data_IF_706295769480
#
_entry.id   IF_706295769480
#
_cell.length_a   1.000
_cell.length_b   1.000
_cell.length_c   1.000
_cell.angle_alpha   90.00
_cell.angle_beta   90.00
_cell.angle_gamma   90.00
#
_symmetry.space_group_name_H-M   'P 1'
#
loop_
_entity.id
_entity.type
_entity.pdbx_description
1 polymer ?
#
# COMPACT_ATOMS: atom_id res chain seq x y z
N UNK A 1 -23.93 14.90 -0.24
CA UNK A 1 -22.64 14.91 0.38
C UNK A 1 -21.42 14.99 -1.27
N UNK A 2 -20.62 15.37 -0.47
CA UNK A 2 -19.47 15.47 -2.14
C UNK A 2 -19.03 14.03 -2.07
N UNK A 3 -18.34 13.55 -3.33
CA UNK A 3 -17.32 12.09 -3.60
C UNK A 3 -16.43 12.13 -2.92
N UNK A 4 -16.48 11.03 -1.78
CA UNK A 4 -15.14 10.68 -1.09
C UNK A 4 -14.29 9.97 -2.12
N UNK A 5 -12.84 10.68 -1.98
CA UNK A 5 -11.85 9.37 -2.55
C UNK A 5 -11.47 8.71 -1.60
N UNK A 6 -11.35 7.14 -2.33
CA UNK A 6 -11.77 5.67 -1.87
C UNK A 6 -10.84 5.22 -2.41
N UNK A 7 -9.43 5.37 -1.31
CA UNK A 7 -7.86 3.99 -1.94
C UNK A 7 -8.53 2.47 -2.15
N UNK A 8 -7.47 2.03 -2.79
CA UNK A 8 -7.36 0.39 -2.52
C UNK A 8 -5.43 0.38 -2.91
N UNK A 9 -4.64 0.06 -2.71
CA UNK A 9 -3.24 -0.18 -2.96
C UNK A 9 -3.01 -1.62 -2.54
N UNK A 10 -2.85 -2.21 -3.66
CA UNK A 10 -2.44 -3.83 -4.06
C UNK A 10 -0.69 -3.38 -4.44
N UNK A 11 0.13 -4.04 -4.30
CA UNK A 11 1.35 -4.85 -4.32
C UNK A 11 1.30 -5.66 -5.56
N UNK A 12 1.53 -5.49 -6.51
CA UNK A 12 1.92 -6.72 -7.31
C UNK A 12 3.10 -7.87 -7.35
N UNK A 13 2.80 -8.59 -6.14
CA UNK A 13 3.48 -9.64 -5.54
C UNK A 13 3.89 -10.90 -5.99
N UNK A 14 2.51 -11.20 -6.85
CA UNK A 14 2.26 -12.50 -7.36
C UNK A 14 1.72 -12.42 -9.04
N UNK A 15 1.81 -13.16 -9.59
CA UNK A 15 1.39 -13.28 -11.30
C UNK A 15 -0.41 -12.75 -10.89
N UNK A 16 -0.90 -13.54 -10.20
CA UNK A 16 -2.53 -13.22 -9.95
C UNK A 16 -3.13 -13.10 -8.60
N UNK A 17 -4.48 -11.90 -8.75
CA UNK A 17 -4.87 -11.54 -7.24
C UNK A 17 -5.84 -13.36 -6.89
N UNK A 18 -5.52 -12.98 -5.73
CA UNK A 18 -6.67 -14.38 -5.69
C UNK A 18 -8.07 -14.03 -4.71
N UNK A 19 -9.06 -15.03 -4.85
CA UNK A 19 -10.39 -14.47 -4.40
C UNK A 19 -10.34 -13.50 -3.06
N UNK A 20 -9.56 -14.07 -2.00
CA UNK A 20 -9.57 -12.52 -1.05
C UNK A 20 -8.96 -11.50 -1.43
N UNK A 21 -9.12 -11.45 -2.41
CA UNK A 21 -8.65 -9.57 -2.94
C UNK A 21 -10.24 -9.42 -3.36
N UNK A 22 -11.08 -10.27 -3.79
CA UNK A 22 -12.75 -9.88 -4.35
C UNK A 22 -13.61 -9.51 -2.95
N UNK A 23 -13.31 -9.60 -2.26
CA UNK A 23 -13.86 -9.07 -0.47
C UNK A 23 -13.55 -7.30 -0.77
N UNK A 24 -12.71 -7.19 -0.61
CA UNK A 24 -12.59 -5.61 -0.64
C UNK A 24 -12.67 -4.84 -2.45
N UNK A 25 -12.52 -5.83 -3.24
CA UNK A 25 -13.07 -5.14 -4.71
C UNK A 25 -14.36 -4.48 -4.79
N UNK A 26 -15.09 -5.84 -4.48
CA UNK A 26 -16.54 -5.87 -4.13
C UNK A 26 -17.03 -4.24 -3.21
N UNK A 27 -16.28 -4.84 -2.11
CA UNK A 27 -16.72 -3.12 -1.55
C UNK A 27 -16.31 -1.85 -1.80
N UNK A 28 -15.16 -1.68 -2.66
CA UNK A 28 -14.56 -0.78 -3.85
C UNK A 28 -15.75 -0.77 -4.75
N UNK A 29 -16.13 -1.26 -5.36
CA UNK A 29 -17.33 -1.25 -6.51
C UNK A 29 -18.95 -0.76 -5.84
N UNK A 30 -19.10 -1.23 -4.33
CA UNK A 30 -20.01 -0.58 -3.97
C UNK A 30 -20.28 0.67 -3.52
N UNK A 31 -18.97 0.79 -3.22
CA UNK A 31 -18.63 2.61 -3.01
C UNK A 31 -18.85 3.44 -4.32
N UNK A 32 -18.24 2.66 -5.21
CA UNK A 32 -18.31 3.43 -6.81
C UNK A 32 -19.82 3.46 -7.43
N UNK A 33 -20.47 2.88 -6.69
CA UNK A 33 -22.21 2.53 -7.62
C UNK A 33 -22.60 3.52 -6.72
N UNK A 34 -22.30 4.05 -5.13
CA UNK A 34 -22.91 4.77 -4.66
C UNK A 34 -22.26 6.25 -5.06
N UNK A 35 -21.56 6.53 -6.15
CA UNK A 35 -21.19 7.35 -6.66
C UNK A 35 -19.57 8.23 -6.19
N UNK A 36 -18.54 7.44 -5.36
CA UNK A 36 -18.03 7.98 -4.87
C UNK A 36 -16.51 7.84 -5.76
N UNK A 37 -15.18 8.39 -5.80
CA UNK A 37 -14.19 8.49 -6.40
C UNK A 37 -13.27 7.11 -6.03
N UNK A 38 -13.41 5.89 -6.87
CA UNK A 38 -12.65 4.84 -6.31
C UNK A 38 -11.30 5.20 -7.28
N UNK A 39 -10.12 5.17 -6.49
CA UNK A 39 -8.27 4.89 -6.38
C UNK A 39 -8.07 3.31 -6.71
N UNK A 40 -8.11 2.82 -7.91
CA UNK A 40 -7.43 1.52 -7.79
C UNK A 40 -5.50 1.69 -8.12
N UNK A 41 -4.77 1.29 -6.20
CA UNK A 41 -3.47 1.96 -6.60
C UNK A 41 -2.54 0.75 -7.16
N UNK A 42 -1.63 0.64 -7.86
CA UNK A 42 -0.61 -0.23 -8.07
C UNK A 42 0.56 0.04 -7.45
N UNK A 43 0.96 -0.91 -6.12
CA UNK A 43 2.34 -0.47 -5.34
C UNK A 43 3.43 -1.28 -6.14
N UNK A 44 3.65 -0.62 -7.09
CA UNK A 44 5.05 -0.88 -8.07
C UNK A 44 6.07 -0.83 -7.34
N UNK A 45 6.53 0.52 -6.61
CA UNK A 45 7.40 1.56 -6.28
C UNK A 45 7.45 0.52 -4.42
N UNK A 46 6.13 0.33 -3.77
CA UNK A 46 6.21 -0.57 -2.76
C UNK A 46 6.81 -2.11 -2.84
N UNK A 47 6.66 -2.79 -4.07
CA UNK A 47 7.01 -4.01 -4.01
C UNK A 47 8.24 -3.90 -3.92
N UNK A 48 8.96 -2.96 -4.48
CA UNK A 48 10.74 -2.80 -4.27
C UNK A 48 11.17 -3.07 -2.85
N UNK A 49 10.16 -2.90 -1.74
CA UNK A 49 10.44 -2.89 -0.24
C UNK A 49 9.87 -4.14 0.03
N UNK A 50 8.81 -4.74 -0.57
CA UNK A 50 8.02 -5.80 0.29
C UNK A 50 7.61 -5.73 1.42
N UNK A 51 6.06 -5.45 1.37
CA UNK A 51 5.64 -5.56 2.43
C UNK A 51 5.81 -6.82 3.83
N UNK A 52 6.23 -6.32 4.70
CA UNK A 52 6.58 -7.29 5.57
C UNK A 52 5.51 -7.58 6.97
N UNK A 53 4.15 -7.31 6.57
CA UNK A 53 3.24 -7.69 6.98
C UNK A 53 2.87 -9.00 7.44
N UNK A 54 2.45 -9.83 8.59
CA UNK A 54 2.56 -11.01 8.59
C UNK A 54 3.29 -11.73 8.60
N UNK A 55 4.65 -11.30 8.23
CA UNK A 55 6.10 -12.23 7.88
C UNK A 55 6.49 -12.12 8.83
N UNK A 56 7.86 -13.43 9.03
CA UNK A 56 8.37 -14.12 9.91
C UNK A 56 10.16 -13.61 9.32
N UNK A 57 10.50 -13.40 8.41
CA UNK A 57 11.27 -13.01 6.95
C UNK A 57 11.34 -12.06 6.35
N UNK A 58 12.37 -11.79 5.65
CA UNK A 58 12.83 -10.14 4.87
C UNK A 58 12.33 -11.04 3.25
N UNK A 59 11.42 -10.43 2.70
CA UNK A 59 10.78 -11.09 1.34
C UNK A 59 12.28 -11.01 -0.01
N UNK A 60 12.45 -11.77 -0.52
CA UNK A 60 13.22 -11.80 -1.39
C UNK A 60 12.78 -10.73 -2.48
N UNK A 61 13.73 -9.15 -3.37
CA UNK A 61 12.67 -8.64 -4.20
C UNK A 61 12.68 -9.18 -5.47
N UNK A 62 11.67 -8.41 -6.04
CA UNK A 62 11.06 -8.86 -7.24
C UNK A 62 12.16 -7.80 -8.62
N UNK A 63 12.43 -8.90 -9.47
CA UNK A 63 12.89 -7.41 -10.42
C UNK A 63 11.41 -6.82 -11.03
N UNK A 64 11.61 -5.67 -11.48
CA UNK A 64 10.86 -4.36 -12.35
C UNK A 64 10.16 -5.11 -13.31
N UNK A 65 10.78 -5.96 -14.27
CA UNK A 65 9.92 -6.71 -15.22
C UNK A 65 8.94 -7.71 -14.67
N UNK A 66 9.19 -8.08 -13.66
CA UNK A 66 8.14 -9.09 -12.93
C UNK A 66 6.91 -8.23 -11.90
N UNK A 67 7.55 -7.16 -11.36
CA UNK A 67 6.48 -5.94 -11.10
C UNK A 67 5.49 -5.13 -12.05
N UNK A 68 6.34 -5.15 -13.50
CA UNK A 68 5.66 -4.85 -14.50
C UNK A 68 4.49 -5.81 -14.92
N UNK A 69 4.87 -6.84 -15.28
CA UNK A 69 3.80 -8.27 -15.61
C UNK A 69 2.81 -8.31 -14.67
N UNK A 70 3.06 -8.82 -13.35
CA UNK A 70 2.05 -8.90 -12.32
C UNK A 70 1.00 -7.31 -12.14
N UNK A 71 1.83 -6.11 -12.67
CA UNK A 71 0.83 -4.98 -12.49
C UNK A 71 -0.35 -4.74 -13.61
N UNK A 72 -0.35 -5.66 -15.05
CA UNK A 72 -0.75 -5.09 -16.04
C UNK A 72 -1.80 -6.28 -15.37
N UNK A 73 -1.61 -7.80 -14.78
CA UNK A 73 -2.52 -8.86 -14.34
C UNK A 73 -3.59 -7.89 -13.60
N UNK A 74 -2.58 -7.79 -12.81
CA UNK A 74 -3.83 -7.10 -11.63
C UNK A 74 -4.61 -5.94 -12.20
N UNK A 75 -4.53 -4.99 -13.04
CA UNK A 75 -5.31 -4.33 -13.30
C UNK A 75 -6.38 -5.16 -13.99
N UNK A 76 -6.29 -5.65 -14.96
CA UNK A 76 -7.03 -6.44 -15.95
C UNK A 76 -7.83 -7.23 -14.92
N UNK A 77 -7.26 -7.98 -14.21
CA UNK A 77 -8.67 -8.65 -12.77
C UNK A 77 -9.63 -7.88 -12.18
N UNK A 78 -8.79 -6.74 -11.78
CA UNK A 78 -9.30 -5.80 -11.17
C UNK A 78 -10.45 -5.02 -11.76
N UNK A 79 -10.63 -4.95 -12.87
CA UNK A 79 -11.59 -4.25 -13.62
C UNK A 79 -12.64 -5.52 -14.13
N UNK A 80 -12.24 -6.53 -13.84
CA UNK A 80 -13.55 -7.51 -13.65
C UNK A 80 -14.90 -7.43 -12.88
N UNK A 81 -13.96 -6.39 -11.97
CA UNK A 81 -15.13 -6.25 -10.69
C UNK A 81 -15.09 -4.79 -10.86
N UNK A 82 -14.40 -3.62 -10.90
CA UNK A 82 -14.35 -2.30 -10.92
C UNK A 82 -14.78 -2.10 -12.25
N UNK A 83 -15.39 -0.81 -12.45
CA UNK A 83 -15.85 -0.11 -13.13
C UNK A 83 -14.87 0.66 -14.00
N UNK A 84 -13.91 0.36 -14.92
CA UNK A 84 -12.87 0.93 -16.00
C UNK A 84 -13.01 2.74 -15.67
N UNK A 85 -14.24 2.85 -16.22
CA UNK A 85 -14.72 4.38 -16.42
C UNK A 85 -14.52 4.98 -15.37
N UNK A 86 -14.79 4.73 -14.24
CA UNK A 86 -15.02 5.46 -13.35
C UNK A 86 -13.84 4.93 -11.84
N UNK A 87 -12.90 4.31 -12.70
CA UNK A 87 -11.74 3.89 -11.30
C UNK A 87 -10.52 5.21 -11.75
N UNK A 88 -9.84 5.80 -11.01
CA UNK A 88 -8.52 5.88 -10.98
C UNK A 88 -7.87 4.94 -11.24
N UNK A 89 -6.81 4.65 -12.07
CA UNK A 89 -5.77 3.79 -11.81
C UNK A 89 -4.84 4.48 -11.51
N UNK A 90 -3.41 4.34 -10.69
CA UNK A 90 -2.29 5.19 -10.80
C UNK A 90 -1.48 3.78 -9.88
N UNK A 91 -0.22 4.55 -10.08
CA UNK A 91 0.64 3.82 -9.93
C UNK A 91 2.00 4.66 -8.50
N UNK A 92 1.99 3.67 -7.73
CA UNK A 92 2.82 4.85 -6.49
C UNK A 92 4.20 5.71 -6.67
N UNK A 93 4.76 4.62 -7.84
CA UNK A 93 6.33 5.02 -8.53
C UNK A 93 6.51 6.78 -8.90
N UNK A 94 4.90 7.07 -8.98
CA UNK A 94 4.31 8.19 -9.46
C UNK A 94 5.16 9.48 -8.67
N UNK A 95 4.49 9.29 -7.60
CA UNK A 95 5.24 10.45 -6.74
C UNK A 95 6.25 9.88 -5.54
N UNK A 96 6.62 8.24 -5.66
CA UNK A 96 7.64 8.10 -4.90
C UNK A 96 9.42 7.77 -4.77
N UNK A 97 9.37 7.95 -6.68
CA UNK A 97 10.35 7.96 -7.14
C UNK A 97 10.73 9.94 -7.02
N UNK A 98 9.90 10.57 -7.59
CA UNK A 98 9.99 12.23 -7.33
C UNK A 98 10.20 12.53 -5.97
N UNK A 99 10.64 12.02 -4.73
CA UNK A 99 10.80 12.19 -3.40
C UNK A 99 11.81 12.20 -3.41
N UNK A 100 12.42 11.42 -3.55
CA UNK A 100 13.90 11.79 -3.52
C UNK A 100 14.42 11.50 -2.33
N UNK A 101 15.75 11.54 -2.44
CA UNK A 101 16.47 10.92 -0.76
C UNK A 101 16.13 12.33 0.20
N UNK A 102 16.34 12.95 0.39
CA UNK A 102 15.62 14.19 0.63
C UNK A 102 14.94 14.59 1.30
N UNK A 103 13.25 13.91 0.18
CA UNK A 103 12.19 13.94 0.79
C UNK A 103 11.70 12.51 1.67
N UNK A 104 12.38 11.40 1.20
CA UNK A 104 12.30 9.97 2.00
C UNK A 104 13.31 10.47 4.00
N UNK A 105 14.10 11.07 3.84
CA UNK A 105 14.58 11.43 4.91
C UNK A 105 13.62 12.49 5.85
N UNK A 106 12.78 13.35 5.53
CA UNK A 106 11.83 14.19 5.85
C UNK A 106 10.70 13.61 6.34
N UNK A 107 10.15 12.14 5.15
CA UNK A 107 9.19 11.37 5.41
C UNK A 107 9.56 10.39 6.60
N UNK A 108 10.97 9.63 6.82
CA UNK A 108 11.60 8.67 8.15
C UNK A 108 11.41 9.65 9.15
N UNK A 109 11.81 11.16 9.44
CA UNK A 109 11.69 11.99 10.63
C UNK A 109 10.57 12.15 11.41
N UNK A 110 9.27 11.51 10.40
CA UNK A 110 8.02 11.58 10.76
C UNK A 110 7.42 10.80 11.75
N UNK A 111 8.31 9.78 12.39
CA UNK A 111 7.86 8.21 12.76
C UNK A 111 8.91 7.80 13.43
N UNK A 112 8.83 6.98 14.75
CA UNK A 112 10.27 6.82 15.26
C UNK A 112 9.88 5.69 15.20
N UNK A 113 11.79 4.84 15.87
CA UNK A 113 11.69 3.44 15.64
C UNK A 113 10.84 2.68 16.99
N UNK A 114 11.02 3.32 17.83
CA UNK A 114 10.09 3.13 19.20
C UNK A 114 8.27 2.16 18.47
N UNK A 115 7.72 3.35 18.26
CA UNK A 115 6.46 3.40 17.83
C UNK A 115 6.41 2.68 16.18
N UNK A 116 7.52 2.29 15.67
CA UNK A 116 7.48 1.22 14.33
C UNK A 116 7.60 0.07 15.30
N UNK A 117 8.08 -0.29 16.08
CA UNK A 117 8.26 -1.51 16.56
C UNK A 117 6.85 -2.16 17.79
N UNK A 118 6.47 -1.19 17.49
CA UNK A 118 4.49 -1.54 18.26
C UNK A 118 3.89 -2.13 17.27
N UNK A 119 4.38 -2.77 15.87
CA UNK A 119 3.75 -2.90 14.92
C UNK A 119 4.41 -4.89 15.44
N UNK A 120 3.65 -5.43 15.06
CA UNK A 120 3.29 -7.28 16.01
C UNK A 120 4.32 -8.00 15.36
N UNK A 121 4.32 -7.90 14.16
CA UNK A 121 5.47 -8.63 13.18
C UNK A 121 6.83 -7.93 13.34
N UNK A 122 7.09 -6.43 13.54
CA UNK A 122 8.42 -6.36 13.73
C UNK A 122 9.07 -6.72 15.45
N UNK A 123 7.48 -6.35 16.28
CA UNK A 123 8.02 -6.67 17.80
C UNK A 123 8.47 -8.25 17.98
N UNK A 124 7.88 -8.77 17.03
CA UNK A 124 8.24 -10.85 17.62
C UNK A 124 9.25 -11.41 16.67
N UNK A 125 9.48 -10.43 15.91
CA UNK A 125 11.04 -10.88 14.89
C UNK A 125 11.69 -10.28 15.80
N UNK A 126 11.93 -9.42 16.23
CA UNK A 126 13.14 -8.06 17.46
C UNK A 126 13.41 -9.40 18.36
N UNK A 127 12.17 -9.66 19.04
CA UNK A 127 12.52 -10.58 20.67
C UNK A 127 12.78 -11.96 19.88
N UNK A 128 12.12 -12.63 18.87
CA UNK A 128 13.08 -13.69 18.63
C UNK A 128 14.29 -14.06 18.01
N UNK A 129 15.09 -12.77 17.95
CA UNK A 129 16.05 -12.59 17.52
C UNK A 129 16.18 -12.67 15.87
N UNK A 130 15.00 -12.42 15.00
CA UNK A 130 15.17 -12.83 13.73
C UNK A 130 15.76 -11.15 12.66
N UNK A 131 16.03 -11.58 11.79
CA UNK A 131 16.86 -10.07 11.34
C UNK A 131 15.35 -9.32 10.77
N UNK A 132 15.48 -7.86 10.51
CA UNK A 132 14.64 -6.92 10.12
C UNK A 132 15.47 -6.09 9.53
N UNK A 133 15.27 -5.95 8.80
CA UNK A 133 16.31 -5.07 7.25
C UNK A 133 15.77 -3.49 7.15
N UNK A 134 16.32 -2.44 7.26
CA UNK A 134 16.16 -1.29 7.59
C UNK A 134 14.99 -0.39 6.41
N UNK A 135 15.35 -1.36 5.16
CA UNK A 135 14.19 -0.60 4.18
C UNK A 135 13.10 -1.19 4.74
N UNK A 136 12.78 -2.45 5.66
CA UNK A 136 10.95 -2.85 6.08
C UNK A 136 10.56 -1.67 6.63
N UNK A 137 11.30 -1.05 7.33
CA UNK A 137 10.55 0.07 8.32
C UNK A 137 10.07 1.02 7.20
N UNK A 138 10.52 1.19 6.45
CA UNK A 138 9.81 2.49 4.90
C UNK A 138 8.96 2.14 4.42
N UNK A 139 8.36 0.64 4.62
CA UNK A 139 7.39 0.59 3.87
C UNK A 139 5.82 0.83 4.54
N UNK A 140 5.63 0.84 5.87
CA UNK A 140 4.66 1.73 6.31
C UNK A 140 4.66 2.90 5.95
N UNK A 141 5.63 3.90 5.92
CA UNK A 141 5.84 5.72 5.36
C UNK A 141 5.37 5.52 4.27
N UNK A 142 5.80 4.68 3.24
CA UNK A 142 5.98 5.11 1.70
C UNK A 142 4.20 4.93 1.47
N UNK A 143 3.49 3.64 2.01
CA UNK A 143 2.10 3.50 1.85
C UNK A 143 1.15 4.30 2.25
N UNK A 144 1.93 4.96 3.53
CA UNK A 144 1.12 5.88 4.62
C UNK A 144 1.33 7.06 3.45
N UNK A 145 2.17 8.00 2.64
CA UNK A 145 2.40 8.85 2.04
C UNK A 145 1.56 8.58 0.80
N UNK A 146 1.72 7.41 0.06
CA UNK A 146 0.66 6.81 -0.71
C UNK A 146 -1.02 7.97 -0.58
N UNK A 147 -1.23 7.92 0.66
CA UNK A 147 -2.37 8.50 0.78
C UNK A 147 -2.39 9.93 1.10
N UNK A 148 -1.30 10.65 1.26
CA UNK A 148 -0.96 12.13 1.56
C UNK A 148 -1.17 12.65 0.15
N UNK A 149 -0.81 12.15 -1.07
CA UNK A 149 0.06 12.22 -2.10
C UNK A 149 -1.18 11.89 -3.37
N UNK A 150 -2.52 10.69 -3.10
CA UNK A 150 -3.91 10.76 -3.37
C UNK A 150 -4.72 11.42 -2.65
N UNK A 151 -4.26 12.12 -1.51
CA UNK A 151 -5.68 12.85 -0.85
C UNK A 151 -6.94 12.35 -0.36
N UNK A 152 -5.99 10.81 -0.06
CA UNK A 152 -7.30 9.85 0.09
C UNK A 152 -8.17 10.19 1.27
N UNK A 153 -9.77 10.25 1.30
CA UNK A 153 -10.76 9.76 2.42
C UNK A 153 -10.92 9.01 3.16
N UNK A 154 -10.60 8.00 2.42
CA UNK A 154 -10.84 6.36 2.66
C UNK A 154 -10.00 5.61 1.83
N UNK A 155 -8.90 5.00 2.88
CA UNK A 155 -8.50 3.75 2.72
C UNK A 155 -8.79 2.50 3.41
N UNK A 156 -9.15 1.27 2.16
CA UNK A 156 -9.49 0.27 2.14
C UNK A 156 -8.43 -1.18 2.47
N UNK A 157 -8.43 -1.63 3.08
CA UNK A 157 -7.42 -3.02 3.70
C UNK A 157 -7.93 -4.46 4.19
N UNK A 158 -7.15 -5.11 3.62
CA UNK A 158 -7.51 -6.12 5.01
C UNK A 158 -6.59 -5.90 6.54
N UNK A 159 -7.36 -6.97 7.44
CA UNK A 159 -7.21 -6.39 8.87
C UNK A 159 -5.80 -6.43 9.29
N UNK A 160 -4.64 -7.01 8.58
CA UNK A 160 -3.23 -7.31 8.59
C UNK A 160 -2.71 -5.84 8.19
N UNK A 161 -3.38 -5.16 7.43
CA UNK A 161 -3.46 -3.48 6.81
C UNK A 161 -3.51 -2.98 8.18
N UNK A 162 -3.90 -3.40 9.18
CA UNK A 162 -4.49 -2.07 10.30
C UNK A 162 -3.42 -0.52 10.17
N UNK A 163 -1.95 -1.59 10.66
CA UNK A 163 -1.19 -0.53 11.10
C UNK A 163 -0.41 0.64 9.68
N UNK A 164 -0.32 0.06 8.65
CA UNK A 164 -0.10 0.78 7.49
C UNK A 164 -1.16 1.96 7.31
N UNK A 165 -2.61 1.69 7.28
CA UNK A 165 -3.91 2.39 7.37
C UNK A 165 -3.68 3.61 7.94
N UNK A 166 -3.23 3.13 9.93
CA UNK A 166 -3.37 3.97 10.58
C UNK A 166 -1.98 5.23 10.01
N UNK A 167 -0.86 4.65 9.52
CA UNK A 167 0.10 5.58 8.95
C UNK A 167 0.04 6.61 8.08
N UNK A 168 -1.19 5.79 7.31
CA UNK A 168 -1.84 7.06 6.10
C UNK A 168 -2.44 7.76 7.00
N UNK A 169 -3.51 7.96 7.78
CA UNK A 169 -3.76 8.85 8.55
C UNK A 169 -3.01 9.72 9.61
N UNK A 170 -1.88 9.15 10.40
CA UNK A 170 -1.35 10.22 11.11
C UNK A 170 -0.04 10.76 9.75
N UNK A 171 0.29 10.36 8.92
CA UNK A 171 0.78 11.41 7.96
C UNK A 171 0.42 12.11 7.13
N UNK A 172 -1.50 12.19 7.04
CA UNK A 172 -2.04 13.53 6.49
C UNK A 172 -2.90 14.32 7.38
N UNK A 173 -2.15 14.03 9.03
CA UNK A 173 -2.19 14.85 10.08
C UNK A 173 -1.11 16.02 10.15
N UNK A 174 -0.30 15.40 9.62
CA UNK A 174 1.12 16.49 9.18
C UNK A 174 1.45 17.37 8.29
#
# INVERSE_FOLDING_TARGET
GQPLRIKLGLDPTAPDIHIGHTVVLNKMRQLQDLGHQVIFLIGDFTSLIGDPSGRNTTRPPLSAEQIRANAETYKTQAFKVLDPARTELRYNSEWSDALGTRGLIKLAAKYTVARMMERNDFHERFHAGNSISIHEFLYPLMQGYDSVALKSDIELGGTDQKFNLLMGRHLQQE
#
